data_IF_784171129056
#
_entry.id   IF_784171129056
#
_cell.length_a   1.000
_cell.length_b   1.000
_cell.length_c   1.000
_cell.angle_alpha   90.00
_cell.angle_beta   90.00
_cell.angle_gamma   90.00
#
_symmetry.space_group_name_H-M   'P 1'
#
loop_
_entity.id
_entity.type
_entity.pdbx_description
1 polymer ?
#
# COMPACT_ATOMS: atom_id res chain seq x y z
N UNK A 1 -18.13 19.99 -12.14
CA UNK A 1 -16.47 19.32 -12.21
C UNK A 1 -16.29 18.48 -10.86
N UNK A 2 -16.37 17.24 -11.34
CA UNK A 2 -16.23 16.38 -10.05
C UNK A 2 -14.63 16.35 -9.65
N UNK A 3 -14.64 16.30 -8.25
CA UNK A 3 -13.16 16.23 -8.04
C UNK A 3 -13.66 15.17 -6.97
N UNK A 4 -12.22 14.20 -7.23
CA UNK A 4 -11.92 12.98 -6.63
C UNK A 4 -10.91 13.18 -5.43
N UNK A 5 -10.53 12.73 -4.64
CA UNK A 5 -9.68 12.53 -3.96
C UNK A 5 -8.67 11.23 -3.74
N UNK A 6 -8.19 11.27 -4.25
CA UNK A 6 -7.11 9.42 -4.04
C UNK A 6 -6.10 9.68 -2.58
N UNK A 7 -6.42 8.83 -1.44
CA UNK A 7 -5.51 8.63 -0.40
C UNK A 7 -4.82 7.50 0.08
N UNK A 8 -3.49 7.41 0.66
CA UNK A 8 -3.04 6.28 1.06
C UNK A 8 -1.95 6.85 2.49
N UNK A 9 -2.97 6.57 3.31
CA UNK A 9 -2.30 6.34 4.71
C UNK A 9 -1.68 5.05 5.25
N UNK A 10 0.19 5.58 5.62
CA UNK A 10 0.71 4.39 5.89
C UNK A 10 0.97 5.02 7.68
N UNK A 11 1.75 4.26 8.03
CA UNK A 11 1.79 4.05 9.78
C UNK A 11 2.29 5.38 10.17
N UNK A 12 3.00 6.64 8.99
CA UNK A 12 3.23 7.57 9.51
C UNK A 12 3.54 8.86 8.58
N UNK A 13 2.44 7.87 7.59
CA UNK A 13 2.20 9.32 6.70
C UNK A 13 0.91 9.41 6.08
N UNK A 14 0.15 10.45 5.34
CA UNK A 14 -0.83 10.36 4.30
C UNK A 14 -0.64 11.37 3.31
N UNK A 15 -0.50 10.40 2.06
CA UNK A 15 0.02 10.87 0.63
C UNK A 15 -1.81 10.88 -0.03
N UNK A 16 -1.81 12.02 -1.18
CA UNK A 16 -2.68 12.07 -1.41
C UNK A 16 -2.79 13.09 -2.61
N UNK A 17 -3.64 12.96 -3.71
CA UNK A 17 -4.24 13.60 -4.96
C UNK A 17 -5.33 14.32 -5.28
N UNK A 18 -5.66 15.05 -5.53
CA UNK A 18 -7.00 15.95 -5.87
C UNK A 18 -6.99 16.19 -7.46
N UNK A 19 -7.66 14.64 -8.22
CA UNK A 19 -7.94 14.63 -9.51
C UNK A 19 -9.66 15.66 -10.01
N UNK A 20 -9.43 15.96 -10.99
CA UNK A 20 -10.42 16.65 -11.99
C UNK A 20 -10.67 15.14 -12.75
N UNK A 21 -12.05 14.92 -12.62
CA UNK A 21 -12.53 13.78 -13.01
C UNK A 21 -13.87 13.97 -14.29
N UNK A 22 -13.77 13.54 -15.11
CA UNK A 22 -13.01 12.12 -15.89
C UNK A 22 -12.05 12.45 -16.47
N UNK A 23 -11.33 13.64 -16.75
CA UNK A 23 -10.38 13.97 -17.27
C UNK A 23 -8.65 13.30 -16.99
N UNK A 24 -8.86 12.54 -15.33
CA UNK A 24 -7.64 12.16 -14.90
C UNK A 24 -6.19 13.35 -14.84
N UNK A 25 -6.72 14.32 -14.64
CA UNK A 25 -6.14 15.86 -14.35
C UNK A 25 -5.93 15.96 -12.91
N UNK A 26 -4.29 15.89 -12.66
CA UNK A 26 -3.73 16.15 -11.11
C UNK A 26 -3.97 17.41 -11.16
N UNK A 27 -5.11 17.98 -9.89
CA UNK A 27 -4.87 19.11 -9.55
C UNK A 27 -4.02 19.82 -8.74
N UNK A 28 -4.07 18.97 -7.85
CA UNK A 28 -2.86 18.90 -6.58
C UNK A 28 -2.55 17.61 -5.95
N UNK A 29 -1.21 17.62 -5.56
CA UNK A 29 -0.95 16.00 -4.53
C UNK A 29 -0.05 16.61 -3.19
N UNK A 30 -0.07 15.93 -2.55
CA UNK A 30 1.11 16.36 -1.23
C UNK A 30 1.17 15.09 -0.72
N UNK A 31 1.81 15.49 0.58
CA UNK A 31 1.87 14.26 1.62
C UNK A 31 2.26 15.04 3.23
N UNK A 32 1.72 14.62 4.32
CA UNK A 32 2.06 14.47 5.11
C UNK A 32 3.14 13.16 5.35
N UNK A 33 3.78 14.07 6.32
CA UNK A 33 5.08 12.61 7.03
C UNK A 33 5.47 13.14 8.36
N UNK A 34 5.91 11.74 8.85
CA UNK A 34 6.28 11.28 10.45
C UNK A 34 4.70 12.39 11.04
N UNK A 35 3.76 11.89 10.81
CA UNK A 35 2.58 12.14 11.61
C UNK A 35 2.72 11.19 13.12
N UNK A 36 2.30 11.61 14.31
CA UNK A 36 2.60 10.52 15.44
C UNK A 36 3.74 10.67 16.11
N UNK A 37 5.17 12.06 15.23
CA UNK A 37 6.34 12.38 15.78
C UNK A 37 6.48 13.75 16.12
N UNK A 38 7.39 14.30 16.43
CA UNK A 38 8.15 16.05 16.20
C UNK A 38 8.16 16.30 14.99
N UNK A 39 8.21 17.46 14.52
CA UNK A 39 8.08 18.18 13.76
C UNK A 39 7.93 17.54 12.43
N UNK A 40 6.32 17.59 12.07
CA UNK A 40 5.55 16.72 10.73
C UNK A 40 5.65 17.81 9.93
N UNK A 41 5.75 17.29 8.77
CA UNK A 41 6.00 18.12 7.92
C UNK A 41 4.68 17.59 6.73
N UNK A 42 4.29 18.38 6.07
CA UNK A 42 2.97 19.34 5.44
C UNK A 42 3.55 19.39 3.98
N UNK A 43 3.76 18.50 2.64
CA UNK A 43 4.16 19.14 1.39
C UNK A 43 3.40 18.97 0.63
N UNK A 44 2.63 20.18 0.05
CA UNK A 44 1.55 20.59 -0.81
C UNK A 44 1.91 20.69 -2.11
N UNK A 45 1.45 20.56 -3.67
CA UNK A 45 2.14 20.76 -4.93
C UNK A 45 0.67 21.18 -5.97
N UNK A 46 0.88 21.67 -6.65
CA UNK A 46 -0.08 22.43 -7.33
C UNK A 46 0.34 23.60 -8.26
N UNK A 47 0.24 24.41 -9.85
CA UNK A 47 0.41 25.11 -10.11
C UNK A 47 1.98 25.29 -10.32
N UNK A 48 2.95 24.25 -10.34
CA UNK A 48 4.48 23.90 -10.50
C UNK A 48 5.26 24.68 -8.72
N UNK A 49 4.36 25.09 -7.98
CA UNK A 49 4.67 25.23 -6.42
C UNK A 49 4.87 24.33 -5.68
N UNK A 50 5.58 24.20 -4.68
CA UNK A 50 5.46 23.26 -3.43
C UNK A 50 5.30 24.35 -2.27
N UNK A 51 4.56 24.13 -1.62
CA UNK A 51 4.38 24.51 -0.23
C UNK A 51 4.78 23.71 0.99
N UNK A 52 5.40 24.06 1.87
CA UNK A 52 5.48 22.83 3.13
C UNK A 52 5.18 23.65 4.06
N UNK A 53 4.49 22.92 5.47
CA UNK A 53 4.32 23.85 6.33
C UNK A 53 4.28 22.64 7.63
N UNK A 54 5.96 23.28 8.72
CA UNK A 54 6.14 22.46 9.67
C UNK A 54 4.93 22.76 10.84
N UNK A 55 4.85 21.77 11.16
CA UNK A 55 3.92 21.41 12.60
C UNK A 55 3.30 20.27 13.41
N UNK A 56 3.62 19.95 14.58
CA UNK A 56 2.88 18.35 15.10
C UNK A 56 1.53 17.91 14.73
N UNK A 57 2.21 16.94 14.11
CA UNK A 57 0.42 16.07 13.99
C UNK A 57 0.62 15.10 14.60
N UNK A 58 -0.32 14.77 15.62
CA UNK A 58 -0.45 13.78 16.70
C UNK A 58 -1.07 12.21 16.04
N UNK A 59 -1.76 12.55 14.98
CA UNK A 59 -2.39 11.35 14.22
C UNK A 59 -2.92 11.68 12.98
N UNK A 60 -3.60 10.49 11.98
CA UNK A 60 -3.87 10.55 10.76
C UNK A 60 -5.35 11.42 10.73
N UNK A 61 -6.11 11.42 12.03
CA UNK A 61 -7.69 12.51 12.09
C UNK A 61 -6.84 13.67 11.81
N UNK A 62 -5.93 14.31 12.63
CA UNK A 62 -5.38 15.32 12.71
C UNK A 62 -4.64 16.07 11.06
N UNK A 63 -4.21 14.96 10.29
CA UNK A 63 -3.63 15.13 8.96
C UNK A 63 -5.19 14.90 7.97
N UNK A 64 -5.82 14.62 8.21
CA UNK A 64 -6.78 14.15 7.43
C UNK A 64 -8.06 15.73 7.60
N UNK A 65 -8.04 16.39 8.64
CA UNK A 65 -8.56 18.04 9.05
C UNK A 65 -7.71 18.92 8.67
N UNK A 66 -6.35 18.52 8.41
CA UNK A 66 -5.21 19.48 7.76
C UNK A 66 -5.26 19.33 6.27
N UNK A 67 -5.26 18.60 5.93
CA UNK A 67 -5.83 18.16 4.41
C UNK A 67 -6.64 18.84 3.72
N UNK A 68 -7.75 19.14 4.50
CA UNK A 68 -9.11 19.37 3.96
C UNK A 68 -9.10 21.38 4.12
N UNK A 69 -8.60 21.48 5.34
CA UNK A 69 -8.12 23.10 5.43
C UNK A 69 -7.16 23.63 4.49
N UNK A 70 -5.89 22.66 3.94
CA UNK A 70 -4.96 22.92 3.10
C UNK A 70 -6.08 23.39 1.86
N UNK A 71 -6.76 22.44 1.63
CA UNK A 71 -7.43 22.66 -0.02
C UNK A 71 -8.53 24.01 -0.49
N UNK A 72 -8.89 24.41 1.09
CA UNK A 72 -9.92 25.65 0.84
C UNK A 72 -8.77 26.72 1.30
N UNK A 73 -7.65 26.72 1.97
CA UNK A 73 -6.77 27.72 1.99
C UNK A 73 -6.21 28.19 0.49
N UNK A 74 -5.71 27.31 0.14
CA UNK A 74 -5.38 27.56 -1.47
C UNK A 74 -6.20 27.59 -2.88
N UNK A 75 -7.43 27.66 -1.96
CA UNK A 75 -8.90 27.42 -3.23
C UNK A 75 -8.26 26.61 -4.31
N UNK A 76 -8.38 25.20 -3.91
CA UNK A 76 -8.33 24.09 -4.52
C UNK A 76 -9.95 23.34 -5.03
N UNK A 77 -10.56 23.75 -3.67
CA UNK A 77 -11.93 23.70 -3.35
C UNK A 77 -12.06 25.16 -2.82
N UNK A 78 -13.80 25.26 -2.84
CA UNK A 78 -14.30 26.65 -2.13
C UNK A 78 -15.57 25.58 -0.92
N UNK A 79 -15.50 24.42 -1.16
CA UNK A 79 -16.13 23.65 -0.46
C UNK A 79 -16.05 22.32 -0.01
N UNK A 80 -16.02 21.33 0.98
CA UNK A 80 -15.69 19.91 0.76
C UNK A 80 -16.79 19.58 -0.24
N UNK A 81 -18.06 19.99 -0.34
CA UNK A 81 -18.67 19.63 -0.96
C UNK A 81 -18.58 19.20 -2.69
N UNK A 82 -17.54 19.63 -3.27
CA UNK A 82 -16.63 19.81 -4.05
C UNK A 82 -15.78 18.32 -4.62
N UNK A 83 -15.58 17.53 -3.48
CA UNK A 83 -15.47 16.43 -3.50
C UNK A 83 -16.10 15.10 -3.27
N UNK A 84 -16.87 14.88 -4.85
CA UNK A 84 -17.53 14.13 -5.26
C UNK A 84 -17.21 12.66 -4.56
N UNK A 85 -16.17 12.15 -4.57
CA UNK A 85 -15.56 10.79 -4.44
C UNK A 85 -14.33 10.89 -3.42
N UNK A 86 -13.74 9.75 -2.75
CA UNK A 86 -12.49 9.38 -2.28
C UNK A 86 -12.78 8.05 -2.51
N UNK A 87 -10.83 7.88 -3.04
CA UNK A 87 -10.32 6.09 -3.26
C UNK A 87 -8.95 6.36 -1.94
N UNK A 88 -10.21 5.36 -1.17
CA UNK A 88 -8.51 5.01 -0.68
C UNK A 88 -7.87 3.30 -0.55
N UNK A 89 -6.15 3.54 -0.73
CA UNK A 89 -5.59 2.18 -0.75
C UNK A 89 -5.64 2.01 0.38
N UNK A 90 -6.15 0.69 0.43
CA UNK A 90 -6.12 -0.38 1.85
C UNK A 90 -5.23 -1.45 1.62
N UNK A 91 -4.14 -1.78 2.15
CA UNK A 91 -2.84 -2.73 2.41
C UNK A 91 -3.55 -4.11 1.90
N UNK A 92 -4.44 -4.81 3.70
CA UNK A 92 -5.01 -5.79 2.97
C UNK A 92 -6.72 -6.29 2.69
N UNK A 93 -6.98 -6.73 1.98
CA UNK A 93 -8.20 -7.15 2.11
C UNK A 93 -8.28 -8.77 2.37
N UNK A 94 -7.93 -9.34 2.40
CA UNK A 94 -8.10 -11.38 3.01
C UNK A 94 -8.21 -11.70 1.87
N UNK A 95 -8.94 -12.71 1.83
CA UNK A 95 -10.08 -13.57 1.21
C UNK A 95 -11.23 -13.11 0.61
N UNK A 96 -11.38 -11.40 1.25
CA UNK A 96 -13.03 -11.06 1.49
C UNK A 96 -13.03 -10.31 -0.12
N UNK A 97 -12.07 -9.43 -0.13
CA UNK A 97 -11.69 -8.13 -1.11
C UNK A 97 -11.11 -8.34 -2.29
N UNK A 98 -12.18 -9.22 -3.44
CA UNK A 98 -11.39 -9.10 -4.55
C UNK A 98 -10.72 -8.44 -5.79
N UNK A 99 -11.89 -7.28 -5.01
CA UNK A 99 -12.07 -5.87 -6.10
C UNK A 99 -11.80 -4.60 -5.53
N UNK A 100 -12.32 -3.78 -5.89
CA UNK A 100 -12.10 -2.62 -5.22
C UNK A 100 -14.11 -1.99 -4.18
N UNK A 101 -13.98 -1.70 -3.60
CA UNK A 101 -15.87 -1.92 -3.03
C UNK A 101 -15.90 -0.91 -2.25
N UNK A 102 -16.87 0.21 -2.42
CA UNK A 102 -17.68 0.73 -1.89
C UNK A 102 -17.58 0.65 -0.45
N UNK A 103 -17.48 1.84 0.30
CA UNK A 103 -17.42 1.72 1.71
C UNK A 103 -18.27 2.10 2.53
N UNK A 104 -19.23 0.76 2.76
CA UNK A 104 -20.22 0.66 4.09
C UNK A 104 -19.68 0.43 5.30
N UNK A 105 -20.37 0.57 6.52
CA UNK A 105 -20.22 0.45 7.64
C UNK A 105 -19.37 -1.04 8.23
N UNK A 106 -20.68 -1.73 6.84
CA UNK A 106 -19.91 -3.40 7.47
C UNK A 106 -18.82 -3.77 6.35
N UNK A 107 -18.07 -2.81 5.24
CA UNK A 107 -16.89 -2.77 4.74
C UNK A 107 -15.94 -2.68 5.37
N UNK A 108 -15.95 -1.67 6.42
CA UNK A 108 -15.09 -0.96 7.57
C UNK A 108 -15.22 -1.68 8.21
N UNK A 109 -15.82 -1.98 9.06
CA UNK A 109 -15.73 -2.95 9.82
C UNK A 109 -14.70 -4.56 9.53
N UNK A 110 -14.70 -4.92 8.60
CA UNK A 110 -14.06 -6.33 7.63
C UNK A 110 -12.71 -5.69 7.96
N UNK A 111 -12.65 -4.04 6.88
CA UNK A 111 -11.43 -3.35 6.89
C UNK A 111 -10.89 -3.47 8.55
N UNK A 112 -11.51 -3.57 9.35
CA UNK A 112 -10.53 -3.52 11.04
C UNK A 112 -10.34 -4.80 11.04
N UNK A 113 -11.46 -5.42 10.53
CA UNK A 113 -10.99 -7.01 11.52
C UNK A 113 -9.67 -7.90 10.84
N UNK A 114 -9.36 -7.74 9.14
CA UNK A 114 -8.22 -7.59 8.51
C UNK A 114 -7.01 -6.84 8.87
N UNK A 115 -7.26 -5.87 9.81
CA UNK A 115 -5.74 -5.45 10.39
C UNK A 115 -5.07 -6.25 10.98
N UNK A 116 -5.30 -7.46 11.49
CA UNK A 116 -4.57 -8.93 11.81
C UNK A 116 -3.48 -9.13 11.06
N UNK A 117 -4.10 -9.08 9.49
CA UNK A 117 -3.24 -9.28 8.15
C UNK A 117 -2.28 -8.07 8.28
N UNK A 118 -2.65 -7.26 8.17
CA UNK A 118 -1.42 -6.06 8.01
C UNK A 118 -1.93 -4.85 9.48
N UNK A 119 -1.47 -5.68 10.07
CA UNK A 119 -0.69 -4.86 11.73
C UNK A 119 -0.16 -3.11 11.40
N UNK A 120 0.08 -2.96 10.90
CA UNK A 120 0.79 -1.61 10.78
C UNK A 120 0.23 -0.83 9.92
N UNK A 121 -0.80 -1.28 8.85
CA UNK A 121 -0.98 -0.52 7.62
C UNK A 121 -2.31 -0.19 8.03
N UNK A 122 -3.55 -1.36 7.91
CA UNK A 122 -4.79 -1.49 8.21
C UNK A 122 -5.27 -0.31 9.11
N UNK A 123 -4.82 -0.04 10.64
CA UNK A 123 -5.45 0.93 11.52
C UNK A 123 -5.31 1.68 10.74
N UNK A 124 -4.24 2.20 10.43
CA UNK A 124 -4.00 3.58 9.90
C UNK A 124 -5.05 4.23 8.64
N UNK A 125 -5.47 2.48 7.75
CA UNK A 125 -6.46 3.11 6.64
C UNK A 125 -7.68 3.58 7.47
N UNK A 126 -8.30 2.56 8.13
CA UNK A 126 -9.20 2.74 8.89
C UNK A 126 -9.25 4.33 9.77
N UNK A 127 -8.27 4.62 10.18
CA UNK A 127 -8.45 6.28 11.09
C UNK A 127 -8.49 6.80 9.83
N UNK A 128 -7.76 6.76 8.56
CA UNK A 128 -8.22 7.71 7.40
C UNK A 128 -9.71 7.71 7.39
N UNK A 129 -10.14 6.35 6.68
CA UNK A 129 -11.14 6.45 6.25
C UNK A 129 -12.32 6.86 7.15
N UNK A 130 -12.18 6.58 8.37
CA UNK A 130 -13.42 7.41 9.31
C UNK A 130 -13.24 8.63 9.51
N UNK A 131 -12.57 9.15 9.70
CA UNK A 131 -11.68 10.51 9.20
C UNK A 131 -12.49 11.47 8.36
N UNK A 132 -12.58 10.81 6.92
CA UNK A 132 -12.85 11.38 5.98
C UNK A 132 -14.61 11.27 5.56
N UNK A 133 -14.73 9.70 5.99
CA UNK A 133 -16.39 9.65 6.19
C UNK A 133 -17.06 10.77 6.60
N UNK A 134 -16.43 11.18 7.91
CA UNK A 134 -17.09 12.53 8.79
C UNK A 134 -16.87 13.82 8.78
N UNK A 135 -16.12 14.26 7.50
CA UNK A 135 -15.95 15.39 6.52
C UNK A 135 -16.65 15.23 5.36
N UNK A 136 -16.58 14.27 4.40
CA UNK A 136 -17.40 13.92 3.17
C UNK A 136 -18.44 13.39 3.57
N UNK A 137 -19.49 13.12 4.44
CA UNK A 137 -20.65 12.13 4.03
C UNK A 137 -21.54 12.32 3.14
N UNK A 138 -21.29 12.98 2.08
CA UNK A 138 -22.13 12.66 0.81
C UNK A 138 -21.33 12.32 -0.67
N UNK A 139 -19.56 12.13 0.12
CA UNK A 139 -19.11 11.36 -1.54
C UNK A 139 -18.70 9.58 -1.33
N UNK A 140 -18.75 9.42 -2.31
CA UNK A 140 -18.50 8.25 -2.49
C UNK A 140 -17.43 7.92 -2.42
N UNK A 141 -17.68 7.11 -0.82
CA UNK A 141 -15.86 6.55 -0.49
C UNK A 141 -15.48 4.72 -1.15
N UNK A 142 -14.28 4.36 -2.05
CA UNK A 142 -14.55 3.15 -2.28
C UNK A 142 -12.93 3.02 -1.60
N UNK A 143 -12.98 1.77 -1.28
CA UNK A 143 -11.31 0.87 -0.67
C UNK A 143 -11.10 0.25 -2.11
N UNK A 144 -10.14 0.47 -2.36
CA UNK A 144 -8.69 -0.26 -3.56
C UNK A 144 -7.74 -1.18 -3.25
N UNK A 145 -7.41 -2.73 -2.82
CA UNK A 145 -7.17 -3.29 -2.01
C UNK A 145 -5.60 -3.48 -2.43
N UNK A 146 -4.17 -3.70 -2.35
CA UNK A 146 -3.36 -4.41 -2.52
C UNK A 146 -3.19 -6.02 -2.61
N UNK A 147 -4.41 -6.23 -2.47
CA UNK A 147 -4.41 -7.97 -2.89
C UNK A 147 -5.09 -8.26 -3.69
N UNK A 148 -6.12 -7.52 -3.83
CA UNK A 148 -7.16 -8.09 -4.71
C UNK A 148 -7.26 -8.11 -5.88
N UNK A 149 -6.16 -7.51 -6.53
CA UNK A 149 -5.29 -8.53 -7.93
C UNK A 149 -4.67 -9.81 -7.62
N UNK A 150 -4.44 -10.09 -6.71
CA UNK A 150 -3.74 -11.39 -6.50
C UNK A 150 -4.91 -12.09 -5.73
N UNK A 151 -5.87 -12.53 -6.07
CA UNK A 151 -6.74 -13.29 -5.17
C UNK A 151 -7.36 -14.10 -6.79
N UNK A 152 -6.87 -13.64 -7.47
CA UNK A 152 -6.59 -14.81 -8.73
C UNK A 152 -5.25 -15.57 -8.93
N UNK A 153 -4.61 -15.75 -7.73
CA UNK A 153 -3.66 -16.89 -7.63
C UNK A 153 -4.62 -18.62 -7.23
N UNK A 154 -4.00 -19.24 -8.20
CA UNK A 154 -4.25 -20.50 -7.93
C UNK A 154 -3.98 -21.28 -6.93
N UNK A 155 -4.55 -22.40 -6.06
CA UNK A 155 -4.17 -22.94 -5.03
C UNK A 155 -2.65 -23.87 -4.86
N UNK A 156 -1.86 -23.66 -5.68
CA UNK A 156 -0.43 -24.43 -6.14
C UNK A 156 0.36 -22.91 -5.66
N UNK A 157 -0.03 -21.98 -5.85
CA UNK A 157 1.12 -20.57 -5.74
C UNK A 157 0.54 -20.01 -4.14
N UNK A 158 -0.70 -20.01 -3.87
CA UNK A 158 -1.03 -19.06 -2.63
C UNK A 158 -0.77 -19.98 -1.37
N UNK A 159 -0.54 -21.36 -1.54
CA UNK A 159 -0.31 -22.49 -0.60
C UNK A 159 0.89 -22.11 -0.03
N UNK A 160 1.11 -22.11 1.16
CA UNK A 160 2.81 -22.23 1.81
C UNK A 160 2.68 -24.22 2.08
N UNK A 161 4.02 -24.63 2.09
CA UNK A 161 4.56 -26.07 2.02
C UNK A 161 4.20 -26.49 3.86
N UNK A 162 3.53 -26.14 4.40
CA UNK A 162 2.94 -25.75 5.96
C UNK A 162 1.68 -26.86 6.00
N UNK A 163 1.29 -27.27 7.08
CA UNK A 163 0.45 -27.95 7.93
C UNK A 163 -1.15 -27.21 7.35
N UNK A 164 -1.98 -27.90 6.43
CA UNK A 164 -3.27 -27.40 5.99
C UNK A 164 -3.90 -26.56 7.13
N UNK A 165 -3.57 -27.01 8.52
CA UNK A 165 -4.52 -25.65 9.54
C UNK A 165 -4.06 -24.46 10.09
N UNK A 166 -2.95 -24.36 9.50
CA UNK A 166 -2.71 -23.00 9.45
C UNK A 166 -3.25 -21.81 8.14
N UNK A 167 -3.69 -23.10 6.93
CA UNK A 167 -4.65 -22.01 6.03
C UNK A 167 -6.00 -22.23 6.00
N UNK A 168 -6.47 -23.26 7.29
CA UNK A 168 -7.99 -23.42 7.50
C UNK A 168 -8.47 -21.92 8.48
N UNK A 169 -7.35 -22.55 9.92
CA UNK A 169 -7.58 -21.72 11.42
C UNK A 169 -7.42 -20.71 11.07
N UNK A 170 -6.09 -19.92 10.13
CA UNK A 170 -5.33 -19.15 10.60
C UNK A 170 -5.47 -18.16 8.90
N UNK A 171 -6.06 -18.21 8.14
CA UNK A 171 -5.98 -17.61 6.86
C UNK A 171 -4.07 -17.41 6.65
N UNK A 172 -3.25 -18.27 6.67
CA UNK A 172 -1.92 -18.42 6.41
C UNK A 172 -1.92 -18.73 4.95
N UNK A 173 -1.76 -17.61 4.17
CA UNK A 173 -1.71 -18.28 2.80
C UNK A 173 -0.71 -16.93 2.02
N UNK A 174 -0.25 -16.96 0.48
CA UNK A 174 0.21 -15.98 -0.17
C UNK A 174 -0.68 -14.75 -0.50
N UNK A 175 -0.98 -13.67 -0.05
CA UNK A 175 -1.71 -12.51 -0.54
C UNK A 175 -1.32 -11.55 -1.61
N UNK A 176 0.18 -11.28 -1.19
CA UNK A 176 0.45 -10.26 -2.33
C UNK A 176 0.69 -9.10 -1.33
N UNK A 177 1.07 -8.34 -2.55
CA UNK A 177 0.76 -6.43 -2.66
C UNK A 177 1.61 -5.80 -3.68
N UNK A 178 1.07 -4.50 -3.92
CA UNK A 178 0.86 -3.77 -5.11
C UNK A 178 0.13 -4.21 -6.51
N UNK A 179 -1.01 -4.53 -5.90
CA UNK A 179 -1.92 -5.45 -7.04
C UNK A 179 -2.18 -4.22 -8.08
N UNK A 180 -2.63 -3.20 -7.33
CA UNK A 180 -3.15 -2.37 -8.29
C UNK A 180 -2.07 -1.85 -8.64
N UNK A 181 -0.37 -1.96 -8.57
CA UNK A 181 0.34 -1.22 -9.86
C UNK A 181 0.46 -2.08 -10.79
N UNK A 182 0.50 -3.64 -9.84
CA UNK A 182 0.76 -4.65 -11.09
C UNK A 182 -0.65 -4.75 -12.18
N UNK A 183 -1.61 -4.94 -11.59
CA UNK A 183 -2.75 -4.63 -12.48
C UNK A 183 -2.74 -3.53 -13.80
N UNK A 184 -2.45 -1.84 -13.09
CA UNK A 184 -2.44 -1.04 -13.81
C UNK A 184 -0.98 -1.13 -14.99
N UNK A 185 -0.33 -1.53 -14.54
CA UNK A 185 1.21 -1.65 -15.63
C UNK A 185 0.82 -3.22 -17.17
N UNK A 186 -0.05 -3.68 -16.33
CA UNK A 186 -0.07 -5.12 -17.11
C UNK A 186 -1.37 -4.24 -18.31
N UNK A 187 -2.37 -3.63 -18.15
CA UNK A 187 -3.30 -2.80 -19.13
C UNK A 187 -2.19 -1.76 -19.74
N UNK A 188 -1.11 -1.35 -19.72
CA UNK A 188 -0.67 -0.37 -20.20
C UNK A 188 0.18 -1.03 -20.53
N UNK A 189 0.73 -2.37 -20.51
CA UNK A 189 1.78 -3.16 -21.36
C UNK A 189 0.91 -3.55 -22.43
N UNK A 190 -0.60 -3.57 -22.38
CA UNK A 190 -1.30 -4.37 -23.47
C UNK A 190 -2.01 -3.25 -24.52
N UNK A 191 -2.02 -2.17 -24.04
CA UNK A 191 -2.12 -1.07 -24.97
C UNK A 191 -1.23 -0.83 -26.54
N UNK A 192 0.51 -0.66 -25.09
CA UNK A 192 1.69 -0.85 -25.70
C UNK A 192 1.71 -1.22 -26.86
N UNK A 193 1.96 -2.75 -26.51
CA UNK A 193 1.99 -4.25 -27.56
C UNK A 193 0.69 -3.87 -28.45
N UNK A 194 -0.31 -3.10 -28.81
CA UNK A 194 -1.30 -3.57 -29.23
C UNK A 194 -1.74 -4.87 -29.26
N UNK A 195 -2.15 -5.53 -28.30
CA UNK A 195 -2.44 -6.77 -27.84
C UNK A 195 -3.73 -6.78 -27.17
N UNK A 196 -4.98 -7.40 -27.34
CA UNK A 196 -5.95 -7.79 -25.96
C UNK A 196 -4.94 -8.33 -24.84
N UNK A 197 -5.01 -8.12 -23.26
CA UNK A 197 -4.59 -8.38 -22.47
C UNK A 197 -4.72 -9.84 -22.20
N UNK A 198 -6.10 -9.87 -22.36
CA UNK A 198 -6.42 -11.98 -22.02
C UNK A 198 -5.39 -12.73 -23.58
N UNK A 199 -4.54 -11.99 -23.95
CA UNK A 199 -3.69 -12.68 -24.87
C UNK A 199 -2.46 -12.92 -24.07
N UNK A 200 -2.17 -12.32 -23.31
CA UNK A 200 -0.30 -11.81 -23.14
C UNK A 200 -0.11 -13.02 -21.70
N UNK A 201 0.79 -13.02 -21.60
CA UNK A 201 1.66 -13.64 -20.72
C UNK A 201 2.83 -12.55 -20.19
N UNK A 202 2.89 -11.90 -18.90
CA UNK A 202 3.53 -10.93 -18.44
C UNK A 202 4.32 -11.24 -17.01
N UNK A 203 5.53 -10.68 -17.14
CA UNK A 203 6.19 -10.60 -15.90
C UNK A 203 6.09 -8.83 -15.27
N UNK A 204 5.65 -8.39 -14.39
CA UNK A 204 5.58 -7.35 -14.32
C UNK A 204 6.56 -6.90 -12.89
N UNK A 205 7.26 -6.20 -12.71
CA UNK A 205 8.74 -6.01 -11.97
C UNK A 205 7.83 -4.34 -11.27
N UNK A 206 7.67 -4.32 -10.36
CA UNK A 206 7.06 -2.99 -9.22
C UNK A 206 8.41 -3.10 -8.54
N UNK A 207 9.52 -2.13 -8.84
CA UNK A 207 10.13 -2.36 -8.17
C UNK A 207 10.84 -0.43 -6.98
N UNK A 208 10.44 -0.22 -6.33
CA UNK A 208 10.50 0.72 -5.21
C UNK A 208 11.51 0.39 -4.28
N UNK A 209 11.33 1.60 -3.13
CA UNK A 209 11.26 0.74 -1.41
C UNK A 209 10.67 -0.47 -1.26
N UNK A 210 9.61 -0.85 -1.53
CA UNK A 210 8.63 -1.72 -1.60
C UNK A 210 9.08 -2.69 -2.86
N UNK A 211 9.41 -3.76 -3.18
CA UNK A 211 9.88 -4.58 -4.31
C UNK A 211 9.09 -5.79 -4.45
N UNK A 212 8.27 -5.86 -5.94
CA UNK A 212 7.45 -7.10 -5.81
C UNK A 212 7.57 -7.59 -7.35
N UNK A 213 7.80 -8.74 -7.76
CA UNK A 213 7.72 -9.40 -9.34
C UNK A 213 6.20 -10.40 -9.29
N UNK A 214 5.37 -9.84 -10.17
CA UNK A 214 4.20 -10.45 -10.55
C UNK A 214 4.14 -11.02 -11.97
N UNK A 215 3.92 -12.41 -11.78
CA UNK A 215 3.49 -13.44 -13.31
C UNK A 215 1.89 -13.04 -13.30
N UNK A 216 1.46 -12.61 -14.93
CA UNK A 216 0.15 -12.26 -15.52
C UNK A 216 0.21 -13.22 -16.33
N UNK A 217 -0.87 -14.00 -16.81
CA UNK A 217 -1.64 -14.90 -17.82
C UNK A 217 -2.99 -14.44 -17.80
N UNK A 218 -3.13 -13.91 -19.18
CA UNK A 218 -4.25 -13.26 -19.92
C UNK A 218 -5.03 -12.71 -18.67
N UNK A 219 -4.19 -11.50 -18.29
CA UNK A 219 -4.60 -10.62 -17.13
C UNK A 219 -4.93 -10.81 -15.99
N UNK A 220 -4.58 -11.72 -15.52
CA UNK A 220 -4.92 -12.63 -13.98
C UNK A 220 -3.74 -12.67 -13.84
N UNK A 221 -3.98 -12.24 -12.31
CA UNK A 221 -2.19 -13.09 -11.06
C UNK A 221 -2.07 -14.32 -11.13
N UNK A 222 -1.06 -14.91 -11.80
CA UNK A 222 -1.05 -16.54 -11.36
C UNK A 222 -0.01 -16.84 -10.52
N UNK A 223 0.96 -15.84 -10.16
CA UNK A 223 1.83 -15.75 -9.00
C UNK A 223 2.87 -14.36 -8.70
N UNK A 224 3.11 -14.25 -7.59
CA UNK A 224 3.76 -12.80 -7.01
C UNK A 224 4.85 -13.58 -5.95
N UNK A 225 5.87 -12.79 -6.06
CA UNK A 225 7.09 -12.67 -5.48
C UNK A 225 6.87 -12.35 -3.88
N UNK A 226 5.95 -11.56 -3.20
CA UNK A 226 5.21 -11.28 -1.87
C UNK A 226 4.55 -12.04 -1.47
N UNK A 227 4.33 -12.26 -0.19
CA UNK A 227 4.32 -13.72 0.44
C UNK A 227 2.52 -12.95 1.68
N UNK A 228 2.54 -13.94 2.99
CA UNK A 228 1.69 -13.57 3.58
C UNK A 228 1.95 -12.15 3.88
N UNK A 229 3.27 -11.87 3.81
CA UNK A 229 3.19 -10.15 3.84
C UNK A 229 4.34 -9.58 3.57
N UNK A 230 4.17 -7.94 2.68
CA UNK A 230 5.19 -7.49 1.85
C UNK A 230 6.54 -7.96 2.73
N UNK A 231 6.71 -8.68 3.74
CA UNK A 231 8.47 -8.96 3.73
C UNK A 231 9.12 -10.20 2.78
N UNK A 232 8.39 -10.60 2.37
CA UNK A 232 8.51 -12.51 0.96
C UNK A 232 9.34 -11.20 -0.28
N UNK A 233 10.02 -12.35 -0.78
CA UNK A 233 10.25 -11.81 -2.53
C UNK A 233 11.53 -11.37 -2.60
N UNK A 234 11.44 -10.53 -3.10
CA UNK A 234 13.18 -9.67 -3.56
C UNK A 234 13.69 -8.90 -2.52
N UNK A 235 14.66 -8.54 -2.46
CA UNK A 235 15.48 -7.42 -1.97
C UNK A 235 15.08 -6.30 -1.61
N UNK A 236 14.48 -5.25 -1.07
CA UNK A 236 14.04 -4.31 -0.83
C UNK A 236 14.92 -2.87 0.23
N UNK A 237 14.57 -2.16 0.13
CA UNK A 237 15.41 -0.57 0.46
C UNK A 237 15.60 -1.33 2.05
N UNK A 238 14.54 -1.65 3.35
CA UNK A 238 14.81 -2.01 4.37
C UNK A 238 14.24 -3.53 4.76
N UNK A 239 13.63 -4.23 3.62
CA UNK A 239 13.56 -5.36 3.69
C UNK A 239 14.25 -6.35 3.14
N UNK A 240 14.42 -7.68 3.85
CA UNK A 240 15.32 -8.50 3.49
C UNK A 240 14.91 -9.21 2.22
N UNK A 241 13.67 -9.28 1.74
CA UNK A 241 13.21 -10.25 0.92
C UNK A 241 13.17 -11.65 1.57
N UNK A 242 13.15 -12.38 0.61
CA UNK A 242 13.76 -13.81 0.53
C UNK A 242 14.62 -14.14 1.59
N UNK A 243 14.88 -15.08 2.46
CA UNK A 243 15.44 -15.52 3.79
C UNK A 243 15.50 -17.24 3.73
N UNK A 244 16.30 -17.86 4.19
CA UNK A 244 16.33 -19.41 5.13
C UNK A 244 15.58 -18.85 6.45
N UNK A 245 14.35 -19.30 6.65
CA UNK A 245 13.36 -19.49 7.73
C UNK A 245 14.82 -19.95 9.01
N UNK A 246 15.42 -20.63 8.66
CA UNK A 246 16.52 -20.40 10.19
C UNK A 246 17.40 -20.22 10.68
N UNK A 247 17.38 -18.93 9.25
CA UNK A 247 18.68 -17.65 9.88
C UNK A 247 17.86 -17.08 11.00
N UNK A 248 17.02 -17.01 11.28
CA UNK A 248 16.02 -16.05 11.93
C UNK A 248 16.24 -16.28 13.78
N UNK A 249 16.07 -17.53 14.08
CA UNK A 249 16.17 -18.73 15.13
C UNK A 249 17.81 -18.43 15.10
N UNK A 250 18.88 -18.94 14.42
CA UNK A 250 20.25 -19.30 14.42
C UNK A 250 20.56 -18.16 15.03
N UNK A 251 20.11 -16.71 14.41
CA UNK A 251 20.67 -15.08 14.93
C UNK A 251 20.17 -14.54 16.22
N UNK A 252 18.97 -15.28 16.31
CA UNK A 252 18.66 -14.79 17.89
C UNK A 252 18.93 -15.79 18.92
N UNK A 253 19.54 -16.69 18.64
CA UNK A 253 20.64 -17.64 19.63
C UNK A 253 21.74 -17.31 19.43
N UNK A 254 22.38 -17.06 18.09
CA UNK A 254 23.81 -16.75 18.20
C UNK A 254 24.38 -14.81 18.68
N UNK A 255 23.05 -14.37 18.61
CA UNK A 255 23.87 -13.03 18.91
C UNK A 255 23.06 -12.08 20.41
N UNK A 256 23.54 -12.53 21.61
CA UNK A 256 23.17 -11.93 22.76
C UNK A 256 22.22 -10.78 22.79
N UNK A 257 22.49 -9.85 21.86
CA UNK A 257 22.08 -8.55 21.74
C UNK A 257 20.83 -8.83 21.53
N UNK A 258 19.93 -9.54 20.70
CA UNK A 258 18.55 -10.20 20.23
C UNK A 258 18.35 -11.08 21.67
N UNK A 259 18.78 -11.51 22.46
CA UNK A 259 17.61 -12.54 23.75
C UNK A 259 16.83 -11.67 24.22
N UNK A 260 16.51 -10.47 24.22
CA UNK A 260 15.15 -10.05 24.89
C UNK A 260 14.36 -9.56 23.51
N UNK A 261 14.85 -9.54 22.76
CA UNK A 261 13.85 -8.46 21.36
C UNK A 261 12.50 -9.79 20.87
N UNK A 262 11.69 -9.90 21.44
CA UNK A 262 10.87 -11.35 20.98
C UNK A 262 10.34 -10.34 19.57
N UNK A 263 10.63 -10.66 19.10
CA UNK A 263 9.77 -10.82 17.41
C UNK A 263 9.40 -9.74 17.27
N UNK A 264 10.10 -8.25 17.20
CA UNK A 264 9.98 -6.68 16.71
C UNK A 264 10.80 -6.95 15.45
N UNK A 265 11.30 -7.99 14.86
CA UNK A 265 13.06 -8.07 14.07
C UNK A 265 12.80 -7.46 12.78
N UNK A 266 11.57 -8.23 12.04
CA UNK A 266 11.52 -8.19 10.94
C UNK A 266 11.04 -7.05 10.36
N UNK A 267 10.40 -5.93 10.67
CA UNK A 267 10.06 -4.78 10.06
C UNK A 267 11.11 -3.47 10.08
N UNK A 268 12.22 -3.78 10.63
CA UNK A 268 13.00 -2.79 11.22
C UNK A 268 14.17 -3.05 11.33
N UNK A 269 15.37 -4.08 10.42
CA UNK A 269 16.65 -4.48 10.37
C UNK A 269 17.14 -3.58 9.03
N UNK A 270 16.91 -2.41 9.70
CA UNK A 270 17.75 -1.12 9.33
C UNK A 270 19.12 -1.23 9.21
N UNK A 271 19.78 -2.05 10.30
CA UNK A 271 21.09 -2.23 10.23
C UNK A 271 21.72 -3.32 9.86
N UNK A 272 21.47 -4.64 9.06
CA UNK A 272 21.61 -5.57 8.05
C UNK A 272 22.17 -5.12 6.79
N UNK A 273 20.63 -4.29 6.11
CA UNK A 273 21.06 -3.08 4.97
C UNK A 273 21.73 -2.71 4.67
N UNK A 274 22.61 -1.96 5.86
CA UNK A 274 23.53 -0.92 5.77
C UNK A 274 24.86 -1.58 4.95
N UNK A 275 24.50 -3.38 5.39
CA UNK A 275 26.31 -3.69 4.54
C UNK A 275 26.29 -4.61 2.91
N UNK A 276 25.07 -4.15 2.06
CA UNK A 276 25.06 -4.54 0.75
C UNK A 276 24.54 -3.71 -0.35
N UNK A 277 24.78 -2.07 0.38
CA UNK A 277 24.26 -1.12 -0.36
C UNK A 277 25.80 -0.40 -1.10
N UNK A 278 26.96 -0.65 -0.80
CA UNK A 278 28.14 -0.51 -1.21
C UNK A 278 28.23 -1.32 -2.23
N UNK A 279 27.68 -2.35 -3.27
CA UNK A 279 28.53 -2.88 -3.78
C UNK A 279 27.95 -3.37 -5.20
N UNK A 280 26.34 -2.91 -5.29
CA UNK A 280 25.90 -3.57 -6.67
C UNK A 280 25.44 -2.38 -7.36
N UNK A 281 26.42 -2.23 -8.45
CA UNK A 281 26.07 -1.25 -9.87
C UNK A 281 24.69 -2.10 -10.68
N UNK A 282 23.82 -1.65 -11.41
CA UNK A 282 23.00 -1.69 -12.03
C UNK A 282 22.78 -2.62 -13.11
N UNK A 283 22.76 -3.58 -13.14
CA UNK A 283 22.78 -4.75 -14.62
C UNK A 283 21.21 -4.59 -15.14
N UNK A 284 20.76 -4.07 -15.87
CA UNK A 284 19.50 -4.59 -16.87
C UNK A 284 19.96 -5.53 -17.60
N UNK A 285 18.74 -6.45 -17.82
CA UNK A 285 18.78 -7.22 -18.80
C UNK A 285 17.55 -7.28 -19.80
N UNK A 286 17.93 -7.20 -20.63
CA UNK A 286 16.92 -7.13 -22.17
C UNK A 286 16.48 -8.83 -22.34
#
# INVERSE_FOLDING_TARGET
MEKTLAVNAGSSSLKWQLYDMPEEKVIAKGIFERIGLKDSISTTKFDDQVHKREQDIVDHRQAVLLLMDELIHFKLISSFREITAIGHRVVAGGEFFNTSTVITPEVLEEIKNLSTLAPLHNPANVLGIEAFKRLLPDALAVAVFDTAFHTTLPEKAFRYPIPTKYYTDYAIRKYGAHGTSHMYVSREAAKVLGKPLEDLKLITAHIGNGASITAIEGGKSIDTSMGFTPLAGVMMGTRSGEMDPSVISYMLESDPSYAQRKMLLMCSIKNLAYLVYQSFQVICVT
#
